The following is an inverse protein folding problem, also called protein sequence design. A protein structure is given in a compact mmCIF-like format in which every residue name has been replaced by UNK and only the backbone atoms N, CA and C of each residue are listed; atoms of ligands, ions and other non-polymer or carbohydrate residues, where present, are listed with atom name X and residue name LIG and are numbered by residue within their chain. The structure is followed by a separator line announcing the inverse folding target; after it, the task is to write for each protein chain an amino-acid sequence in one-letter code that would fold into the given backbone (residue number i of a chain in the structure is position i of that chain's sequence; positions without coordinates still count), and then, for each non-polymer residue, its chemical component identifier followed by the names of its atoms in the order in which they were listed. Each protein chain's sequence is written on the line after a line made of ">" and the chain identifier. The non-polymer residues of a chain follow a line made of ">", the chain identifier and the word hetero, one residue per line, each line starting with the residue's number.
data_IF_478727564172
#
_entry.id   IF_478727564172
#
_cell.length_a   1.000
_cell.length_b   1.000
_cell.length_c   1.000
_cell.angle_alpha   90.00
_cell.angle_beta   90.00
_cell.angle_gamma   90.00
#
_symmetry.space_group_name_H-M   'P 1'
#
loop_
_entity.id
_entity.type
_entity.pdbx_description
1 polymer ?
#
# COMPACT_ATOMS: atom_id res chain seq x y z
N UNK A 1 -1.63 3.99 3.10
CA UNK A 1 -2.99 4.29 4.21
C UNK A 1 -2.91 5.70 5.08
N UNK A 2 -3.24 6.67 4.55
CA UNK A 2 -3.10 7.74 5.46
C UNK A 2 -3.67 7.84 6.30
N UNK A 3 -3.64 8.32 7.56
CA UNK A 3 -4.30 8.23 9.18
C UNK A 3 -5.78 8.75 8.49
N UNK A 4 -6.41 9.68 7.91
CA UNK A 4 -7.75 9.57 7.66
C UNK A 4 -8.60 8.47 7.06
N UNK A 5 -7.91 7.94 6.05
CA UNK A 5 -8.21 6.83 5.48
C UNK A 5 -8.59 5.58 6.97
N UNK A 6 -7.75 5.18 7.67
CA UNK A 6 -7.57 4.36 9.08
C UNK A 6 -8.88 4.85 9.83
N UNK A 7 -9.11 6.50 10.26
CA UNK A 7 -10.48 6.36 10.84
C UNK A 7 -11.39 6.27 10.39
N UNK A 8 -11.33 6.33 9.16
CA UNK A 8 -13.07 6.37 8.09
C UNK A 8 -13.44 5.20 8.20
N UNK A 9 -12.22 4.19 7.77
CA UNK A 9 -12.17 2.54 8.56
C UNK A 9 -12.66 1.97 9.72
N UNK A 10 -12.16 3.01 10.76
CA UNK A 10 -12.28 2.21 11.60
C UNK A 10 -13.62 2.57 12.66
N UNK A 11 -14.20 4.52 11.95
CA UNK A 11 -15.67 4.67 12.47
C UNK A 11 -16.19 3.96 11.39
N UNK A 12 -16.56 3.38 10.29
CA UNK A 12 -17.07 2.79 9.50
C UNK A 12 -17.93 1.49 9.56
N UNK A 13 -16.68 0.91 10.40
CA UNK A 13 -16.60 -0.71 11.09
C UNK A 13 -17.36 -0.31 12.84
N UNK A 14 -17.49 0.16 13.41
CA UNK A 14 -17.15 0.73 14.40
C UNK A 14 -18.98 0.61 14.75
N UNK A 15 -19.83 1.62 13.43
CA UNK A 15 -20.84 2.09 13.30
C UNK A 15 -21.18 0.76 12.98
N UNK A 16 -20.51 0.28 11.74
CA UNK A 16 -21.46 -0.91 11.26
C UNK A 16 -21.74 -1.81 12.04
N UNK A 17 -21.06 -2.60 13.24
CA UNK A 17 -21.00 -3.21 14.26
C UNK A 17 -22.49 -2.97 15.29
N UNK A 18 -22.31 -1.11 15.54
CA UNK A 18 -23.51 -0.81 16.52
C UNK A 18 -24.85 -1.37 15.56
N UNK A 19 -24.77 -0.74 14.57
CA UNK A 19 -26.06 -1.08 14.31
C UNK A 19 -26.53 -2.67 13.53
N UNK A 20 -25.59 -3.47 13.86
CA UNK A 20 -25.56 -4.94 13.04
C UNK A 20 -26.05 -4.73 14.61
N UNK A 21 -25.61 -4.94 15.87
CA UNK A 21 -26.23 -5.18 17.22
C UNK A 21 -27.82 -4.87 17.17
N UNK A 22 -28.04 -3.34 16.87
CA UNK A 22 -28.94 -3.18 16.70
C UNK A 22 -30.21 -3.56 16.09
N UNK A 23 -30.10 -4.46 14.97
CA UNK A 23 -30.33 -5.30 14.03
C UNK A 23 -30.68 -6.44 14.47
N UNK A 24 -30.08 -6.70 15.72
CA UNK A 24 -30.03 -8.12 16.24
C UNK A 24 -31.38 -8.23 17.50
N UNK A 25 -31.04 -7.29 18.81
CA UNK A 25 -32.24 -6.44 18.93
C UNK A 25 -33.28 -6.67 18.78
N UNK A 26 -33.38 -5.73 17.59
CA UNK A 26 -34.83 -5.96 17.20
C UNK A 26 -35.44 -6.71 16.29
N UNK A 27 -34.23 -7.73 16.14
CA UNK A 27 -34.75 -9.27 15.68
C UNK A 27 -35.73 -10.16 17.03
N UNK A 28 -34.63 -10.18 17.75
CA UNK A 28 -34.29 -10.64 19.10
C UNK A 28 -36.60 -10.40 19.33
N UNK A 29 -36.58 -9.31 20.31
CA UNK A 29 -37.72 -8.68 20.32
C UNK A 29 -38.44 -8.72 19.50
N UNK A 30 -38.89 -8.40 17.88
CA UNK A 30 -39.63 -8.97 17.12
C UNK A 30 -40.33 -9.80 17.16
N UNK A 31 -39.10 -11.59 17.37
CA UNK A 31 -39.12 -12.34 17.38
C UNK A 31 -39.99 -12.98 18.86
N UNK A 32 -39.93 -11.94 20.03
CA UNK A 32 -40.27 -12.41 21.40
C UNK A 32 -41.50 -12.32 21.75
N UNK A 33 -42.05 -10.42 20.93
CA UNK A 33 -43.10 -10.59 20.79
C UNK A 33 -44.35 -10.93 19.95
N UNK A 34 -43.68 -11.33 18.95
CA UNK A 34 -44.45 -11.93 17.50
C UNK A 34 -44.97 -10.70 16.76
N UNK A 35 -44.43 -9.78 16.75
CA UNK A 35 -44.24 -8.53 16.03
C UNK A 35 -43.69 -8.42 14.88
N UNK A 36 -44.61 -8.87 14.06
CA UNK A 36 -43.68 -9.08 12.21
C UNK A 36 -43.46 -7.02 11.96
N UNK A 37 -42.84 -6.51 12.47
CA UNK A 37 -42.79 -5.10 12.45
C UNK A 37 -41.52 -4.82 11.28
N UNK A 38 -41.31 -4.19 9.76
CA UNK A 38 -40.21 -4.13 9.67
C UNK A 38 -38.99 -3.24 9.96
N UNK A 39 -37.96 -3.64 9.54
CA UNK A 39 -36.87 -3.10 10.19
C UNK A 39 -36.58 -1.36 10.40
N UNK A 40 -36.71 -0.83 11.22
CA UNK A 40 -36.52 0.34 11.78
C UNK A 40 -35.83 1.52 10.33
N UNK A 41 -36.52 2.49 10.22
CA UNK A 41 -35.70 3.22 9.13
C UNK A 41 -33.94 3.94 9.37
N UNK A 42 -34.14 4.07 10.61
CA UNK A 42 -32.71 4.63 11.64
C UNK A 42 -31.47 3.78 11.17
N UNK A 43 -31.95 2.06 11.68
CA UNK A 43 -30.70 1.37 11.23
C UNK A 43 -30.97 0.79 10.23
N UNK A 44 -31.18 1.37 9.21
CA UNK A 44 -31.16 1.09 7.43
C UNK A 44 -30.10 1.99 7.03
N UNK A 45 -30.89 3.64 7.71
CA UNK A 45 -29.17 4.59 7.37
C UNK A 45 -28.39 4.51 8.13
N UNK A 46 -28.56 4.24 9.33
CA UNK A 46 -27.13 3.85 10.23
C UNK A 46 -25.95 2.46 9.34
N UNK A 47 -26.51 1.72 8.82
CA UNK A 47 -26.41 0.61 8.06
C UNK A 47 -25.18 1.24 6.32
N UNK A 48 -26.27 1.68 6.29
CA UNK A 48 -26.34 2.33 4.80
C UNK A 48 -24.71 3.28 4.64
N UNK A 49 -25.07 4.24 5.33
CA UNK A 49 -23.51 5.55 6.04
C UNK A 49 -21.93 4.67 6.37
N UNK A 50 -22.88 3.87 7.07
CA UNK A 50 -21.44 2.80 7.79
C UNK A 50 -20.64 2.49 6.72
N UNK A 51 -21.35 1.24 6.20
CA UNK A 51 -20.74 0.70 4.87
C UNK A 51 -20.52 1.57 3.59
N UNK A 52 -21.15 2.79 3.33
CA UNK A 52 -20.33 3.95 2.35
C UNK A 52 -18.98 4.24 2.98
N UNK A 53 -19.30 4.83 4.37
CA UNK A 53 -17.56 5.33 4.97
C UNK A 53 -17.18 3.92 5.31
N UNK A 54 -16.77 2.80 5.84
CA UNK A 54 -15.61 2.03 5.52
C UNK A 54 -15.66 1.75 4.20
N UNK A 55 -16.08 1.91 3.07
CA UNK A 55 -15.65 1.75 1.81
C UNK A 55 -15.02 2.81 1.05
N UNK A 56 -15.53 4.02 1.45
CA UNK A 56 -14.59 5.44 1.30
C UNK A 56 -13.52 5.05 1.92
N UNK A 57 -13.13 4.76 3.39
CA UNK A 57 -12.18 4.97 3.89
C UNK A 57 -11.24 4.00 3.36
N UNK A 58 -11.49 2.38 2.73
CA UNK A 58 -10.25 1.52 2.23
C UNK A 58 -10.25 2.12 0.83
N UNK A 59 -10.92 2.84 -0.40
CA UNK A 59 -10.90 3.83 -1.58
C UNK A 59 -9.59 4.20 -1.38
N UNK A 60 -9.70 5.39 -0.44
CA UNK A 60 -8.80 6.82 -0.18
C UNK A 60 -7.43 5.93 0.35
N UNK A 61 -7.53 4.23 1.14
CA UNK A 61 -6.46 3.51 1.58
C UNK A 61 -5.50 2.88 0.87
N UNK A 62 -6.25 2.73 -0.54
CA UNK A 62 -5.44 1.80 -1.30
C UNK A 62 -4.04 2.89 -2.29
N UNK A 63 -3.39 1.86 -1.90
CA UNK A 63 -2.10 2.61 -3.06
C UNK A 63 -2.09 2.62 -4.31
N UNK A 64 -1.59 3.48 -4.70
CA UNK A 64 -1.75 4.34 -6.60
C UNK A 64 -0.95 2.96 -7.21
N UNK A 65 -1.79 2.57 -8.24
CA UNK A 65 -2.06 1.22 -9.32
C UNK A 65 -0.27 1.51 -9.80
N UNK A 66 0.32 0.31 -9.27
CA UNK A 66 1.51 0.34 -10.41
C UNK A 66 1.88 0.33 -11.74
N UNK A 67 2.65 1.05 -11.86
CA UNK A 67 2.41 0.89 -13.87
C UNK A 67 2.70 -0.17 -14.73
N UNK A 68 2.17 -0.59 -15.66
CA UNK A 68 1.82 -2.19 -15.95
C UNK A 68 3.30 -1.99 -16.90
N UNK A 69 4.10 -1.07 -17.18
CA UNK A 69 5.09 -1.00 -18.78
C UNK A 69 6.71 -1.21 -17.50
N UNK A 70 7.64 -2.51 -17.81
CA UNK A 70 8.61 -2.53 -17.15
C UNK A 70 9.62 -1.37 -17.07
N UNK A 71 9.66 -0.53 -18.27
CA UNK A 71 10.51 0.16 -18.24
C UNK A 71 9.76 1.95 -17.66
N UNK A 72 8.91 2.08 -17.14
CA UNK A 72 8.11 3.16 -16.45
C UNK A 72 8.26 2.82 -14.74
N UNK A 73 7.94 1.21 -14.54
CA UNK A 73 7.97 0.93 -13.42
C UNK A 73 9.52 1.18 -12.62
N UNK A 74 10.85 0.24 -13.63
CA UNK A 74 12.48 0.34 -13.16
C UNK A 74 12.56 2.02 -12.84
N UNK A 75 12.15 2.78 -14.05
CA UNK A 75 12.71 4.79 -14.02
C UNK A 75 11.96 4.70 -12.61
N UNK A 76 10.64 4.46 -12.62
CA UNK A 76 10.24 5.22 -11.16
C UNK A 76 11.01 4.78 -9.72
N UNK A 77 11.14 3.24 -9.89
CA UNK A 77 12.20 2.50 -8.10
C UNK A 77 13.15 3.36 -8.83
N UNK A 78 14.29 4.00 -9.49
CA UNK A 78 15.43 4.54 -9.85
C UNK A 78 15.68 6.16 -9.54
N UNK A 79 14.19 6.44 -9.55
CA UNK A 79 14.26 7.65 -9.05
C UNK A 79 13.51 7.90 -7.45
N UNK A 80 12.55 6.76 -7.24
CA UNK A 80 12.25 6.67 -5.75
C UNK A 80 13.21 5.81 -4.69
N UNK A 81 14.39 5.54 -5.27
CA UNK A 81 15.56 5.11 -4.43
C UNK A 81 14.65 3.71 -3.89
N UNK A 82 13.69 2.82 -4.37
CA UNK A 82 13.35 2.10 -3.62
C UNK A 82 14.17 0.31 -4.30
N UNK A 83 14.00 -0.62 -3.60
CA UNK A 83 14.79 -1.94 -3.82
C UNK A 83 13.90 -2.24 -5.07
N UNK A 84 15.19 -2.24 -6.17
CA UNK A 84 14.47 -2.98 -7.23
C UNK A 84 14.71 -5.00 -6.51
N UNK A 85 13.77 -5.39 -6.88
CA UNK A 85 13.72 -6.73 -6.87
C UNK A 85 14.49 -8.19 -7.40
N UNK A 86 15.03 -7.09 -8.54
CA UNK A 86 16.05 -8.00 -9.54
C UNK A 86 17.11 -7.48 -9.62
N UNK A 87 17.55 -6.43 -8.76
CA UNK A 87 18.86 -6.15 -8.57
C UNK A 87 20.10 -6.98 -8.80
N UNK A 88 19.83 -8.51 -7.89
CA UNK A 88 20.64 -9.80 -7.95
C UNK A 88 20.85 -9.96 -9.22
N UNK A 89 19.49 -9.82 -10.10
CA UNK A 89 19.75 -10.59 -11.60
C UNK A 89 20.71 -9.69 -12.17
N UNK A 90 20.51 -8.31 -12.47
CA UNK A 90 20.98 -7.48 -12.91
C UNK A 90 22.14 -7.24 -12.81
N UNK A 91 22.87 -6.94 -11.26
CA UNK A 91 24.11 -6.82 -10.88
C UNK A 91 25.30 -8.03 -11.13
N UNK A 92 24.19 -9.50 -11.25
CA UNK A 92 24.93 -10.86 -11.72
C UNK A 92 26.48 -10.66 -10.98
N UNK A 93 26.52 -10.40 -9.81
CA UNK A 93 27.89 -10.52 -9.07
C UNK A 93 28.91 -11.82 -9.16
N UNK A 94 27.69 -12.78 -9.05
CA UNK A 94 28.52 -13.99 -9.75
C UNK A 94 29.26 -14.53 -10.61
N UNK A 95 28.52 -13.43 -11.61
CA UNK A 95 29.49 -13.41 -13.31
C UNK A 95 30.62 -12.74 -12.94
N UNK A 96 30.74 -11.79 -12.24
CA UNK A 96 31.99 -10.26 -12.03
C UNK A 96 33.26 -11.07 -12.36
N UNK A 97 34.03 -10.44 -13.52
CA UNK A 97 35.45 -10.82 -13.09
C UNK A 97 36.39 -10.02 -12.43
N UNK A 98 36.30 -10.20 -11.23
CA UNK A 98 36.60 -9.29 -10.43
C UNK A 98 38.28 -8.83 -10.25
N UNK A 99 39.02 -9.88 -11.06
CA UNK A 99 40.27 -9.83 -11.60
C UNK A 99 40.58 -8.33 -12.76
N UNK A 100 39.40 -8.50 -13.47
CA UNK A 100 39.31 -7.60 -15.00
C UNK A 100 39.11 -6.39 -14.09
N UNK A 101 38.29 -6.44 -13.52
CA UNK A 101 37.63 -4.75 -12.50
C UNK A 101 38.82 -4.24 -11.99
N UNK A 102 39.81 -4.74 -10.84
CA UNK A 102 40.62 -4.37 -10.05
C UNK A 102 41.74 -4.00 -11.22
N UNK A 103 42.24 -4.75 -12.07
CA UNK A 103 42.84 -4.26 -12.72
C UNK A 103 42.87 -2.29 -13.97
N UNK A 104 41.68 -2.29 -14.12
CA UNK A 104 41.00 -1.50 -14.93
C UNK A 104 40.74 -0.20 -13.42
N UNK A 105 40.20 -0.35 -12.63
CA UNK A 105 40.50 0.36 -11.08
C UNK A 105 41.93 1.25 -10.63
N UNK A 106 42.99 -0.13 -10.96
CA UNK A 106 44.33 0.55 -10.82
C UNK A 106 45.08 1.14 -11.76
N UNK A 107 44.33 1.00 -12.77
CA UNK A 107 45.27 2.02 -14.22
C UNK A 107 44.37 3.15 -14.37
N UNK A 108 43.00 3.12 -14.05
CA UNK A 108 42.16 4.21 -13.77
C UNK A 108 42.58 5.14 -12.56
N UNK A 109 43.95 4.93 -11.34
CA UNK A 109 43.77 5.66 -9.86
C UNK A 109 45.36 5.91 -10.71
N UNK A 110 46.14 5.12 -11.30
CA UNK A 110 47.40 5.63 -11.79
C UNK A 110 47.12 6.74 -12.70
N UNK A 111 45.94 6.86 -13.83
CA UNK A 111 45.86 8.03 -14.40
C UNK A 111 45.48 9.15 -13.79
N UNK A 112 44.50 9.28 -12.89
CA UNK A 112 44.08 10.47 -11.73
C UNK A 112 45.40 10.90 -11.03
N UNK A 113 46.16 10.17 -10.80
CA UNK A 113 47.38 10.65 -10.29
C UNK A 113 48.11 11.27 -10.75
N UNK A 114 48.66 10.69 -12.35
CA UNK A 114 49.30 11.37 -12.93
C UNK A 114 48.59 12.97 -13.43
N UNK A 115 47.37 12.80 -13.54
CA UNK A 115 46.94 14.43 -14.03
C UNK A 115 46.87 15.19 -13.01
N UNK A 116 47.05 14.77 -11.87
CA UNK A 116 46.92 15.55 -10.07
C UNK A 116 48.28 16.13 -10.65
N UNK A 117 50.21 15.62 -10.66
CA UNK A 117 51.11 15.41 -10.57
C UNK A 117 51.47 16.77 -11.59
N UNK A 118 50.35 16.82 -12.68
CA UNK A 118 50.54 17.63 -13.93
C UNK A 118 50.15 19.02 -13.93
N UNK A 119 49.46 19.18 -13.14
CA UNK A 119 48.64 20.57 -12.72
C UNK A 119 49.34 21.43 -11.64
#
# INVERSE_FOLDING_TARGET
>A
MSVLSRLLVLVGLLSLFHAAYSAHEFSILSTKYHKNAPLPLDIKLETLISVSLACLGLILGSESLKPVSWNEWAGKIEREGEPNPFRGLEDRVGFMDIRKERREFADWARQQGASVAKS
#
